data_IF_573770698136
#
_entry.id   IF_573770698136
#
_cell.length_a   1.000
_cell.length_b   1.000
_cell.length_c   1.000
_cell.angle_alpha   90.00
_cell.angle_beta   90.00
_cell.angle_gamma   90.00
#
_symmetry.space_group_name_H-M   'P 1'
#
loop_
_entity.id
_entity.type
_entity.pdbx_description
1 polymer ?
#
# COMPACT_ATOMS: atom_id res chain seq x y z
N UNK A 1 -20.21 5.04 -42.01
CA UNK A 1 -20.79 3.29 -42.15
C UNK A 1 -19.11 2.78 -42.41
N UNK A 2 -18.32 2.31 -40.97
CA UNK A 2 -18.95 1.13 -40.76
C UNK A 2 -18.49 -0.21 -41.57
N UNK A 3 -17.11 -1.05 -40.62
CA UNK A 3 -16.73 -1.49 -39.37
C UNK A 3 -16.60 -2.58 -39.94
N UNK A 4 -15.16 -3.05 -39.00
CA UNK A 4 -15.19 -4.37 -38.63
C UNK A 4 -14.20 -5.64 -39.67
N UNK A 5 -13.62 -6.24 -39.18
CA UNK A 5 -13.15 -7.29 -38.58
C UNK A 5 -12.06 -7.93 -38.42
N UNK A 6 -10.64 -7.71 -37.99
CA UNK A 6 -10.16 -8.95 -37.83
C UNK A 6 -10.48 -9.71 -36.70
N UNK A 7 -10.54 -11.46 -37.83
CA UNK A 7 -10.81 -12.54 -37.37
C UNK A 7 -9.82 -12.81 -36.23
N UNK A 8 -10.87 -13.23 -35.24
CA UNK A 8 -9.76 -14.02 -33.80
C UNK A 8 -9.24 -15.59 -34.05
N UNK A 9 -8.35 -15.75 -34.15
CA UNK A 9 -7.66 -17.46 -33.84
C UNK A 9 -6.14 -16.97 -32.79
N UNK A 10 -7.19 -17.94 -31.96
CA UNK A 10 -6.29 -19.08 -31.23
C UNK A 10 -7.07 -19.58 -30.01
N UNK A 11 -7.30 -20.61 -30.16
CA UNK A 11 -7.63 -22.25 -29.13
C UNK A 11 -6.40 -22.41 -29.21
N UNK A 12 -6.47 -23.29 -27.78
CA UNK A 12 -5.47 -24.38 -27.34
C UNK A 12 -3.96 -23.85 -26.51
N UNK A 13 -4.07 -24.61 -25.70
CA UNK A 13 -4.22 -26.26 -24.67
C UNK A 13 -3.63 -26.03 -23.20
N UNK A 14 -5.00 -26.53 -22.66
CA UNK A 14 -5.14 -27.65 -21.72
C UNK A 14 -4.13 -27.62 -20.14
N UNK A 15 -4.78 -27.73 -19.01
CA UNK A 15 -4.68 -28.07 -18.03
C UNK A 15 -3.59 -29.50 -17.75
N UNK A 16 -3.38 -29.44 -16.83
CA UNK A 16 -2.91 -30.61 -15.83
C UNK A 16 -2.51 -30.12 -14.31
N UNK A 17 -3.48 -30.58 -13.15
CA UNK A 17 -2.63 -31.47 -12.39
C UNK A 17 -3.05 -31.47 -11.05
N UNK A 18 -3.51 -32.68 -10.35
CA UNK A 18 -4.12 -32.88 -9.30
C UNK A 18 -3.42 -33.72 -8.43
N UNK A 19 -4.15 -34.16 -7.35
CA UNK A 19 -2.81 -34.17 -5.91
C UNK A 19 -3.09 -35.72 -5.14
N UNK A 20 -1.94 -35.21 -4.26
CA UNK A 20 -1.64 -36.80 -3.62
C UNK A 20 -2.09 -37.03 -2.08
N UNK A 21 -3.27 -37.46 -1.77
CA UNK A 21 -3.00 -38.06 -0.32
C UNK A 21 -2.47 -39.16 -0.15
N UNK A 22 -2.03 -39.55 1.38
CA UNK A 22 -2.37 -41.01 1.82
C UNK A 22 -2.44 -40.60 3.56
N UNK A 23 -3.47 -41.65 3.50
CA UNK A 23 -3.84 -41.96 5.03
C UNK A 23 -2.71 -43.18 5.84
N UNK A 24 -2.71 -43.41 6.62
CA UNK A 24 -3.16 -43.48 8.33
C UNK A 24 -2.57 -44.39 9.07
N UNK A 25 -2.77 -44.64 10.14
CA UNK A 25 -3.02 -45.83 11.16
C UNK A 25 -3.45 -45.58 12.80
N UNK A 26 -4.21 -46.60 13.53
CA UNK A 26 -4.54 -46.29 14.81
C UNK A 26 -4.31 -46.83 15.54
N UNK A 27 -4.65 -46.62 16.80
CA UNK A 27 -4.73 -47.74 18.25
C UNK A 27 -4.21 -47.77 19.49
N UNK A 28 -5.07 -48.01 20.59
CA UNK A 28 -4.38 -48.75 22.03
C UNK A 28 -3.95 -48.02 22.61
N UNK A 29 -4.54 -47.69 24.30
CA UNK A 29 -5.11 -48.04 25.00
C UNK A 29 -4.04 -47.90 26.57
N UNK A 30 -4.82 -47.66 27.72
CA UNK A 30 -3.86 -47.86 28.66
C UNK A 30 -4.42 -47.31 30.27
N UNK A 31 -5.16 -47.95 30.89
CA UNK A 31 -5.86 -47.54 32.30
C UNK A 31 -4.53 -47.40 33.86
N UNK A 32 -5.12 -46.90 34.70
CA UNK A 32 -5.03 -46.41 36.29
C UNK A 32 -3.44 -46.38 36.49
N UNK A 33 -3.73 -45.77 37.64
CA UNK A 33 -4.40 -45.88 38.68
C UNK A 33 -3.62 -43.93 39.32
N UNK A 34 -4.90 -43.93 40.44
CA UNK A 34 -4.80 -42.76 41.80
C UNK A 34 -3.66 -42.69 42.26
N UNK A 35 -3.44 -41.99 43.30
CA UNK A 35 -3.23 -41.50 44.52
C UNK A 35 -3.49 -40.28 45.05
N UNK A 36 -4.13 -40.24 46.40
CA UNK A 36 -4.73 -38.63 46.70
C UNK A 36 -3.73 -38.30 47.44
N UNK A 37 -4.44 -37.03 47.46
CA UNK A 37 -4.39 -35.96 49.15
C UNK A 37 -5.02 -34.56 48.63
N UNK A 38 -6.17 -34.76 49.21
CA UNK A 38 -6.60 -33.33 50.26
C UNK A 38 -6.98 -32.09 49.84
N UNK A 39 -8.15 -31.48 49.65
CA UNK A 39 -8.48 -30.88 49.89
C UNK A 39 -8.16 -29.97 50.83
N UNK A 40 -8.24 -28.19 50.23
CA UNK A 40 -9.07 -26.85 50.64
C UNK A 40 -8.86 -26.27 49.80
N UNK A 41 -9.66 -25.58 49.09
CA UNK A 41 -10.64 -24.18 49.72
C UNK A 41 -11.23 -24.16 48.69
N UNK A 42 -12.81 -23.79 48.99
CA UNK A 42 -14.45 -23.56 48.28
C UNK A 42 -13.89 -22.11 48.35
N UNK A 43 -13.98 -21.40 47.08
CA UNK A 43 -14.77 -20.04 47.12
C UNK A 43 -14.54 -19.21 48.11
N UNK A 44 -13.72 -18.14 47.20
CA UNK A 44 -14.03 -16.47 47.73
C UNK A 44 -14.06 -15.87 46.11
N UNK A 45 -14.73 -15.71 45.52
CA UNK A 45 -15.59 -14.60 44.61
C UNK A 45 -15.33 -13.24 45.10
N UNK A 46 -14.14 -12.61 44.79
CA UNK A 46 -14.09 -11.14 45.20
C UNK A 46 -13.48 -10.70 43.33
N UNK A 47 -14.00 -9.87 43.04
CA UNK A 47 -13.24 -9.19 42.10
C UNK A 47 -12.17 -8.66 41.89
N UNK A 48 -10.88 -8.94 41.51
CA UNK A 48 -9.75 -8.08 40.50
C UNK A 48 -9.67 -8.05 39.30
N UNK A 49 -10.82 -7.89 38.68
CA UNK A 49 -10.75 -7.61 37.18
C UNK A 49 -9.63 -6.52 37.19
N UNK A 50 -8.53 -7.01 36.68
CA UNK A 50 -6.95 -6.35 36.70
C UNK A 50 -7.51 -5.54 35.55
N UNK A 51 -7.51 -3.92 35.97
CA UNK A 51 -7.52 -3.01 35.55
C UNK A 51 -6.53 -2.63 33.53
N UNK A 52 -5.21 -3.08 34.07
CA UNK A 52 -4.06 -3.00 33.37
C UNK A 52 -4.18 -4.00 31.76
N UNK A 53 -4.99 -5.23 32.39
CA UNK A 53 -5.27 -5.96 31.53
C UNK A 53 -6.36 -5.77 29.83
N UNK A 54 -7.36 -4.98 30.58
CA UNK A 54 -8.39 -4.90 30.19
C UNK A 54 -8.30 -3.25 29.34
N UNK A 55 -7.42 -3.06 29.97
CA UNK A 55 -7.16 -1.42 29.48
C UNK A 55 -6.31 -2.16 27.65
N UNK A 56 -5.12 -2.94 28.29
CA UNK A 56 -4.18 -3.41 27.08
C UNK A 56 -5.40 -4.12 25.99
N UNK A 57 -5.88 -5.05 26.31
CA UNK A 57 -7.20 -5.49 25.21
C UNK A 57 -8.10 -4.87 24.28
N UNK A 58 -8.42 -3.67 25.22
CA UNK A 58 -9.43 -2.56 24.23
C UNK A 58 -8.50 -1.53 24.29
N UNK A 59 -7.11 -1.01 24.21
CA UNK A 59 -6.32 -0.85 23.56
C UNK A 59 -5.93 -1.12 21.96
N UNK A 60 -5.69 -2.50 22.12
CA UNK A 60 -5.41 -3.52 21.22
C UNK A 60 -6.39 -3.31 19.98
N UNK A 61 -7.93 -3.52 20.79
CA UNK A 61 -8.51 -3.67 19.80
C UNK A 61 -9.41 -2.27 19.08
N UNK A 62 -9.12 -1.08 19.97
CA UNK A 62 -9.22 -0.05 19.57
C UNK A 62 -8.10 0.63 18.29
N UNK A 63 -6.84 -0.25 18.55
CA UNK A 63 -5.84 0.55 17.30
C UNK A 63 -5.85 -0.44 16.22
N UNK A 64 -6.63 -1.80 15.93
CA UNK A 64 -6.98 -2.95 15.36
C UNK A 64 -8.06 -1.86 14.15
N UNK A 65 -9.60 -1.62 15.04
CA UNK A 65 -10.20 -0.67 14.17
C UNK A 65 -10.07 0.70 13.84
N UNK A 66 -9.41 0.99 14.28
CA UNK A 66 -8.83 2.85 13.36
C UNK A 66 -7.78 2.37 12.45
N UNK A 67 -7.17 1.08 12.80
CA UNK A 67 -6.77 0.46 11.10
C UNK A 67 -7.24 -0.24 10.10
N UNK A 68 -8.34 -1.28 10.28
CA UNK A 68 -9.47 -1.21 9.26
C UNK A 68 -9.86 0.18 9.06
N UNK A 69 -10.32 0.52 10.04
CA UNK A 69 -11.01 1.81 9.24
C UNK A 69 -9.87 2.93 7.94
N UNK A 70 -8.61 2.64 8.45
CA UNK A 70 -7.94 3.58 8.02
C UNK A 70 -7.60 2.35 6.32
N UNK A 71 -7.17 1.37 6.49
CA UNK A 71 -7.14 0.51 5.24
C UNK A 71 -8.24 0.55 4.30
N UNK A 72 -9.44 0.72 4.91
CA UNK A 72 -10.74 0.82 4.39
C UNK A 72 -10.54 2.17 3.40
N UNK A 73 -10.21 3.06 4.27
CA UNK A 73 -10.39 4.16 3.70
C UNK A 73 -9.42 4.41 2.30
N UNK A 74 -8.18 3.98 2.67
CA UNK A 74 -7.29 4.17 1.66
C UNK A 74 -8.07 3.04 0.32
N UNK A 75 -8.54 2.05 0.37
CA UNK A 75 -8.42 0.98 -0.49
C UNK A 75 -9.81 2.03 -1.41
N UNK A 76 -10.80 2.82 -1.06
CA UNK A 76 -11.92 3.13 -1.70
C UNK A 76 -11.56 4.23 -2.04
N UNK A 77 -10.84 5.42 -1.55
CA UNK A 77 -9.86 6.42 -2.01
C UNK A 77 -9.17 6.30 -3.61
N UNK A 78 -8.02 5.39 -3.03
CA UNK A 78 -7.57 4.83 -4.35
C UNK A 78 -8.46 4.13 -5.64
N UNK A 79 -9.33 3.43 -5.68
CA UNK A 79 -10.26 3.03 -6.39
C UNK A 79 -11.18 3.78 -6.61
N UNK A 80 -11.88 4.55 -6.50
CA UNK A 80 -12.84 5.18 -6.39
C UNK A 80 -12.82 6.85 -6.61
N UNK A 81 -11.73 7.67 -5.76
CA UNK A 81 -11.45 9.00 -5.28
C UNK A 81 -11.95 9.25 -4.57
N UNK A 82 -11.74 10.37 -3.63
CA UNK A 82 -12.57 10.82 -2.24
C UNK A 82 -13.61 11.25 -2.36
N UNK A 83 -14.46 12.12 -3.40
CA UNK A 83 -15.51 12.78 -3.65
C UNK A 83 -16.44 10.97 -3.75
N UNK A 84 -16.28 10.13 -4.15
CA UNK A 84 -16.89 9.05 -3.99
C UNK A 84 -16.91 8.02 -2.63
N UNK A 85 -15.77 8.30 -2.31
CA UNK A 85 -15.56 7.72 -0.95
C UNK A 85 -16.68 8.39 -0.09
N UNK A 86 -18.07 8.22 0.39
CA UNK A 86 -18.92 8.83 1.23
C UNK A 86 -18.94 7.88 2.80
N UNK A 87 -18.92 8.72 3.64
CA UNK A 87 -19.16 8.12 5.28
C UNK A 87 -19.93 7.15 5.46
N UNK A 88 -20.87 6.66 4.61
CA UNK A 88 -22.02 5.41 4.53
C UNK A 88 -21.31 4.25 3.94
N UNK A 89 -20.82 4.94 2.99
CA UNK A 89 -19.91 3.56 2.40
C UNK A 89 -18.40 3.17 3.26
N UNK A 90 -17.69 4.21 3.94
CA UNK A 90 -16.80 3.67 4.69
C UNK A 90 -17.16 2.65 5.80
N UNK A 91 -18.50 3.09 6.58
CA UNK A 91 -19.32 2.47 7.34
C UNK A 91 -19.59 0.96 7.38
N UNK A 92 -20.08 1.46 5.79
CA UNK A 92 -20.72 -0.12 5.57
C UNK A 92 -19.45 -1.34 5.20
N UNK A 93 -18.45 -0.51 4.31
CA UNK A 93 -17.35 -1.43 4.14
C UNK A 93 -16.34 -1.65 5.12
N UNK A 94 -16.11 -0.64 6.33
CA UNK A 94 -15.55 -0.93 7.03
C UNK A 94 -15.70 -1.91 8.20
N UNK A 95 -17.21 -1.87 8.37
CA UNK A 95 -18.08 -2.94 9.60
C UNK A 95 -17.93 -2.64 10.54
N UNK A 96 -18.02 -1.07 10.45
CA UNK A 96 -17.73 0.10 11.79
C UNK A 96 -19.28 1.05 11.88
N UNK A 97 -18.92 1.03 13.42
CA UNK A 97 -20.17 2.11 13.71
C UNK A 97 -19.76 3.23 12.77
N UNK A 98 -20.54 4.29 12.83
CA UNK A 98 -20.24 5.78 12.32
C UNK A 98 -19.74 6.51 13.66
N UNK A 99 -20.25 6.42 14.67
CA UNK A 99 -19.57 6.76 16.37
C UNK A 99 -18.36 5.80 15.99
N UNK A 100 -17.89 4.73 15.83
CA UNK A 100 -16.70 4.28 15.92
C UNK A 100 -15.38 5.32 15.20
N UNK A 101 -16.07 5.76 13.72
CA UNK A 101 -14.99 6.18 12.89
C UNK A 101 -14.78 7.75 13.38
N UNK A 102 -15.86 8.38 14.02
CA UNK A 102 -15.79 9.99 14.56
C UNK A 102 -15.28 9.81 16.21
N UNK A 103 -15.12 8.60 16.72
CA UNK A 103 -13.59 8.39 17.88
C UNK A 103 -12.43 8.45 17.77
N UNK A 104 -12.64 8.29 16.27
CA UNK A 104 -10.41 8.37 16.03
C UNK A 104 -10.73 9.83 14.83
N UNK A 105 -11.70 9.59 14.38
CA UNK A 105 -11.54 11.04 13.38
C UNK A 105 -12.37 12.51 13.45
N UNK A 106 -12.19 13.54 13.50
CA UNK A 106 -13.29 14.39 13.50
C UNK A 106 -14.22 14.62 12.44
N UNK A 107 -13.61 14.26 11.44
CA UNK A 107 -14.44 14.59 10.22
C UNK A 107 -13.61 13.74 9.00
N UNK A 108 -14.65 13.59 7.77
CA UNK A 108 -14.38 12.59 6.87
C UNK A 108 -12.36 13.19 5.98
N UNK A 109 -12.55 14.54 6.38
CA UNK A 109 -10.91 14.65 5.75
C UNK A 109 -10.20 14.82 6.40
N UNK A 110 -9.96 14.85 7.72
CA UNK A 110 -8.82 14.46 8.62
C UNK A 110 -8.52 12.52 8.35
N UNK A 111 -9.80 11.74 7.99
CA UNK A 111 -9.74 10.54 8.08
C UNK A 111 -9.08 10.36 6.89
N UNK A 112 -9.06 11.25 5.86
CA UNK A 112 -8.46 11.00 4.24
C UNK A 112 -6.94 11.01 4.47
N UNK A 113 -7.13 12.35 4.95
CA UNK A 113 -5.57 12.44 4.96
C UNK A 113 -4.61 11.83 6.01
N UNK A 114 -5.13 10.87 6.79
CA UNK A 114 -4.79 10.34 7.81
C UNK A 114 -4.55 8.74 7.11
N UNK A 115 -5.34 8.18 5.95
CA UNK A 115 -5.43 6.97 5.17
C UNK A 115 -4.13 7.34 4.15
N UNK A 116 -4.19 8.55 3.68
CA UNK A 116 -3.25 9.29 2.81
C UNK A 116 -1.73 8.92 3.02
N UNK A 117 -1.80 9.19 4.69
CA UNK A 117 -0.06 9.10 5.26
C UNK A 117 0.35 7.88 5.20
N UNK A 118 -0.72 7.17 5.76
CA UNK A 118 -0.44 5.85 6.14
C UNK A 118 -0.06 5.19 4.73
N UNK A 119 -0.55 5.24 3.60
CA UNK A 119 -0.06 4.90 2.02
C UNK A 119 1.16 6.01 1.64
N UNK A 120 1.40 6.98 1.79
CA UNK A 120 2.78 7.28 1.69
C UNK A 120 3.93 6.61 2.53
N UNK A 121 3.77 6.77 3.62
CA UNK A 121 5.04 6.29 4.44
C UNK A 121 5.59 4.13 3.65
N UNK A 122 4.08 3.50 3.94
CA UNK A 122 4.48 2.20 2.90
C UNK A 122 4.98 2.24 1.52
N UNK A 123 4.36 3.52 0.80
CA UNK A 123 5.12 3.30 -0.84
C UNK A 123 6.50 3.84 -0.55
N UNK A 124 6.80 4.55 0.07
CA UNK A 124 8.25 5.61 0.06
C UNK A 124 8.98 4.07 0.59
N UNK A 125 8.79 3.57 1.84
CA UNK A 125 9.45 2.77 2.55
C UNK A 125 9.90 1.58 1.45
N UNK A 126 8.86 1.04 0.66
CA UNK A 126 8.62 0.28 -0.24
C UNK A 126 9.77 0.73 -1.37
N UNK A 127 9.39 1.61 -1.63
CA UNK A 127 10.27 1.98 -2.91
C UNK A 127 11.33 2.76 -2.93
N UNK A 128 12.13 3.17 -1.84
CA UNK A 128 12.81 3.37 -1.12
C UNK A 128 13.92 2.18 -1.29
N UNK A 129 13.31 1.25 -0.48
CA UNK A 129 14.09 -0.05 -0.50
C UNK A 129 14.33 -1.20 -1.34
N UNK A 130 13.45 -0.86 -2.61
CA UNK A 130 13.09 -1.90 -3.58
C UNK A 130 14.31 -0.82 -4.87
N UNK A 131 14.34 0.46 -4.94
CA UNK A 131 15.07 0.88 -5.45
C UNK A 131 17.30 1.10 -5.08
N UNK A 132 16.79 0.79 -3.82
CA UNK A 132 18.04 0.33 -3.08
C UNK A 132 19.32 -0.84 -3.27
N UNK A 133 18.28 -1.49 -3.76
CA UNK A 133 18.99 -3.23 -4.35
C UNK A 133 19.54 -3.48 -4.83
N UNK A 134 19.82 -2.46 -5.72
CA UNK A 134 21.11 -2.20 -7.34
C UNK A 134 22.32 -1.65 -5.82
N UNK A 135 23.27 -2.24 -6.55
CA UNK A 135 24.65 -1.85 -6.48
C UNK A 135 25.76 -0.88 -6.25
N UNK A 136 25.37 -0.02 -7.58
CA UNK A 136 26.28 0.91 -8.22
C UNK A 136 24.65 2.36 -8.06
N UNK A 137 25.28 3.27 -7.49
CA UNK A 137 24.42 4.53 -7.71
C UNK A 137 23.63 4.78 -9.25
N UNK A 138 24.96 4.96 -10.44
CA UNK A 138 24.07 4.76 -11.60
C UNK A 138 23.11 3.86 -11.61
N UNK A 139 23.12 2.49 -11.14
CA UNK A 139 22.24 1.69 -11.05
C UNK A 139 20.78 1.78 -10.30
N UNK A 140 21.32 2.29 -9.62
CA UNK A 140 19.98 2.59 -8.70
C UNK A 140 19.33 4.19 -9.25
N UNK A 141 19.76 4.78 -10.32
CA UNK A 141 19.01 5.84 -10.76
C UNK A 141 18.54 5.28 -11.88
N UNK A 142 18.69 4.33 -12.27
CA UNK A 142 17.95 3.58 -13.66
C UNK A 142 16.64 2.56 -12.93
N UNK A 143 17.42 1.99 -11.53
CA UNK A 143 16.41 1.01 -10.96
C UNK A 143 15.39 1.94 -10.05
N UNK A 144 15.00 3.59 -10.18
CA UNK A 144 14.17 3.66 -9.99
C UNK A 144 12.27 3.59 -11.16
N UNK A 145 13.21 3.67 -12.48
CA UNK A 145 12.20 3.19 -13.50
C UNK A 145 11.75 1.85 -13.26
N UNK A 146 13.11 1.10 -13.29
CA UNK A 146 12.92 -1.13 -12.97
C UNK A 146 11.63 -0.94 -12.12
N UNK A 147 11.81 -0.66 -11.03
CA UNK A 147 10.95 -0.49 -9.75
C UNK A 147 9.53 -0.26 -10.03
N UNK A 148 9.36 1.17 -10.15
CA UNK A 148 8.24 1.52 -11.28
C UNK A 148 7.61 0.34 -12.17
N UNK A 149 8.10 -0.04 -13.20
CA UNK A 149 7.83 -0.78 -14.35
C UNK A 149 6.94 -2.35 -13.44
N UNK A 150 7.41 -2.43 -12.57
CA UNK A 150 7.23 -3.85 -11.69
C UNK A 150 5.96 -3.22 -10.94
N UNK A 151 5.77 -2.17 -10.42
CA UNK A 151 4.72 -1.54 -10.19
C UNK A 151 3.25 -0.89 -10.87
N UNK A 152 3.74 -0.87 -11.89
CA UNK A 152 2.25 -0.60 -13.22
C UNK A 152 2.01 -2.02 -13.62
N UNK A 153 2.45 -3.10 -13.49
CA UNK A 153 2.23 -4.60 -13.20
C UNK A 153 1.21 -5.00 -12.41
N UNK A 154 1.38 -4.73 -11.13
CA UNK A 154 0.65 -5.07 -9.89
C UNK A 154 -0.98 -4.79 -10.25
N UNK A 155 -1.54 -6.00 -9.72
CA UNK A 155 -3.40 -5.96 -9.39
C UNK A 155 -3.17 -4.45 -8.55
N UNK A 156 -4.85 -3.76 -9.16
CA UNK A 156 -5.12 -2.46 -8.58
C UNK A 156 -3.97 -1.22 -9.01
N UNK A 157 -3.00 -1.69 -9.60
CA UNK A 157 -2.32 -0.25 -10.01
C UNK A 157 -3.53 0.94 -10.54
N UNK A 158 -3.99 2.07 -9.74
CA UNK A 158 -3.79 3.83 -10.75
C UNK A 158 -3.56 4.37 -10.32
N UNK A 159 -2.26 4.44 -11.08
CA UNK A 159 -1.00 5.18 -10.79
C UNK A 159 -1.26 5.86 -9.20
N UNK A 160 -0.24 7.44 -9.31
CA UNK A 160 -0.15 8.15 -8.04
C UNK A 160 -1.46 8.26 -7.04
N UNK A 161 -1.58 8.08 -6.04
CA UNK A 161 -3.08 8.25 -5.42
C UNK A 161 -2.60 9.84 -5.33
N UNK A 162 -1.59 10.80 -4.95
CA UNK A 162 -1.49 11.99 -4.36
C UNK A 162 -1.84 12.95 -5.44
N UNK A 163 -1.10 12.23 -7.21
CA UNK A 163 -1.61 12.69 -8.43
C UNK A 163 -3.25 12.83 -8.58
N UNK A 164 -3.75 11.88 -8.60
CA UNK A 164 -5.12 11.90 -8.25
C UNK A 164 -6.18 12.51 -7.52
N UNK A 165 -5.66 12.21 -6.25
CA UNK A 165 -6.34 13.40 -5.46
C UNK A 165 -6.37 14.72 -5.45
N UNK A 166 -4.82 15.11 -5.52
CA UNK A 166 -4.95 16.39 -5.96
C UNK A 166 -5.91 17.16 -7.26
N UNK A 167 -6.08 16.01 -8.55
CA UNK A 167 -6.89 16.45 -8.92
C UNK A 167 -8.43 16.45 -8.58
N UNK A 168 -9.12 16.46 -7.38
CA UNK A 168 -10.43 16.43 -6.63
C UNK A 168 -10.44 17.07 -6.39
N UNK A 169 -9.56 18.62 -6.11
CA UNK A 169 -9.74 20.13 -5.12
C UNK A 169 -9.17 20.92 -5.96
N UNK A 170 -9.72 22.35 -6.16
CA UNK A 170 -9.19 23.67 -6.97
C UNK A 170 -8.10 24.34 -6.19
N UNK A 171 -8.80 24.07 -4.70
CA UNK A 171 -7.64 25.09 -3.72
C UNK A 171 -5.85 24.18 -3.23
N UNK A 172 -5.29 25.05 -3.38
CA UNK A 172 -3.59 24.44 -3.05
C UNK A 172 -3.39 24.55 -1.91
N UNK A 173 -4.31 25.07 -0.76
CA UNK A 173 -4.21 24.96 0.59
C UNK A 173 -5.13 23.79 1.29
N UNK A 174 -6.03 22.66 0.25
CA UNK A 174 -6.63 21.70 0.88
C UNK A 174 -5.44 20.86 1.37
N UNK A 175 -5.84 20.48 2.69
CA UNK A 175 -4.87 18.99 3.25
C UNK A 175 -4.37 18.50 1.91
N UNK A 176 -5.20 17.91 1.62
CA UNK A 176 -4.68 16.52 1.25
C UNK A 176 -3.63 17.29 -0.14
N UNK A 177 -3.90 18.46 -1.27
CA UNK A 177 -3.03 19.27 -1.43
C UNK A 177 -1.49 19.46 -1.00
N UNK A 178 -1.16 19.47 0.16
CA UNK A 178 -0.60 19.99 0.95
C UNK A 178 -0.09 18.37 1.25
N UNK A 179 -0.63 17.47 1.67
CA UNK A 179 -0.30 16.29 1.60
C UNK A 179 0.56 15.51 0.42
N UNK A 180 0.07 15.96 -0.61
CA UNK A 180 0.38 15.46 -1.97
C UNK A 180 1.89 16.26 -2.26
N UNK A 181 1.91 17.45 -1.74
CA UNK A 181 3.08 18.35 -2.30
C UNK A 181 4.24 17.52 -0.75
N UNK A 182 3.94 17.15 -0.05
CA UNK A 182 4.73 16.90 1.01
C UNK A 182 5.47 15.44 0.27
N UNK A 183 4.69 14.81 -0.22
CA UNK A 183 4.87 13.31 -0.61
C UNK A 183 5.78 13.46 -2.06
N UNK A 184 5.65 14.18 -2.56
CA UNK A 184 6.30 14.68 -3.86
C UNK A 184 7.78 15.62 -3.36
N UNK A 185 8.08 15.98 -2.00
CA UNK A 185 9.33 16.61 -1.80
C UNK A 185 9.59 15.33 -1.44
N UNK A 186 9.36 14.44 -0.40
CA UNK A 186 10.54 13.30 0.03
C UNK A 186 10.76 12.50 -1.19
N UNK A 187 9.88 12.39 -2.10
CA UNK A 187 10.51 11.57 -3.28
C UNK A 187 11.46 12.27 -4.09
N UNK A 188 11.24 13.49 -4.30
CA UNK A 188 12.51 14.52 -4.87
C UNK A 188 13.75 14.43 -3.98
N UNK A 189 13.29 14.74 -2.80
CA UNK A 189 14.85 14.43 -1.71
C UNK A 189 15.39 13.03 -1.92
N UNK A 190 14.91 11.90 -2.11
CA UNK A 190 15.13 10.73 -2.58
C UNK A 190 15.77 11.01 -3.55
N UNK A 191 15.22 10.76 -4.81
CA UNK A 191 15.96 11.31 -5.80
C UNK A 191 17.27 11.84 -5.51
N UNK A 192 17.62 13.39 -5.13
CA UNK A 192 18.54 13.72 -4.94
C UNK A 192 19.66 13.28 -4.22
N UNK A 193 19.34 12.43 -3.22
CA UNK A 193 20.37 12.10 -2.69
C UNK A 193 21.33 10.55 -3.77
N UNK A 194 20.41 10.25 -4.17
CA UNK A 194 20.79 9.54 -5.46
C UNK A 194 21.45 9.91 -6.61
N UNK A 195 21.26 10.82 -6.61
CA UNK A 195 21.87 11.58 -7.66
C UNK A 195 23.41 12.26 -7.01
N UNK A 196 22.82 12.81 -6.23
CA UNK A 196 24.19 12.90 -5.21
C UNK A 196 25.61 12.06 -5.06
N UNK A 197 24.62 10.39 -4.46
CA UNK A 197 25.69 9.18 -4.43
C UNK A 197 26.21 8.89 -5.92
N UNK A 198 25.72 9.38 -7.04
CA UNK A 198 26.01 9.07 -8.26
C UNK A 198 26.86 10.18 -8.94
N UNK A 199 27.49 11.38 -8.27
CA UNK A 199 28.38 12.29 -8.24
C UNK A 199 28.11 13.59 -9.50
N UNK A 200 26.32 13.68 -9.62
CA UNK A 200 26.19 14.60 -10.72
C UNK A 200 26.48 16.01 -10.32
N UNK A 201 26.81 16.73 -11.29
CA UNK A 201 27.50 17.77 -11.59
C UNK A 201 26.67 19.21 -10.58
N UNK A 202 25.15 18.81 -11.50
CA UNK A 202 23.91 19.35 -10.42
C UNK A 202 23.32 18.41 -9.38
N UNK A 203 22.88 17.43 -8.63
CA UNK A 203 22.17 16.79 -8.38
C UNK A 203 20.87 17.48 -7.93
N UNK A 204 20.22 18.51 -7.71
CA UNK A 204 19.16 19.24 -7.66
C UNK A 204 18.60 19.02 -8.94
N UNK A 205 18.96 20.03 -10.08
CA UNK A 205 18.74 19.78 -11.28
C UNK A 205 18.18 18.32 -11.88
N UNK A 206 19.07 17.85 -11.85
CA UNK A 206 18.77 16.16 -12.39
C UNK A 206 17.53 15.51 -11.54
N UNK A 207 17.65 15.18 -10.11
CA UNK A 207 16.57 15.07 -9.24
C UNK A 207 15.23 15.77 -9.98
N UNK A 208 15.14 16.89 -10.04
CA UNK A 208 13.96 17.76 -10.65
C UNK A 208 13.68 16.71 -12.33
N UNK A 209 14.41 16.82 -12.74
CA UNK A 209 14.02 16.02 -14.24
C UNK A 209 13.71 15.17 -14.66
N UNK A 210 14.69 13.97 -13.15
CA UNK A 210 13.95 12.39 -12.91
C UNK A 210 12.63 12.61 -12.00
N UNK A 211 12.07 13.59 -11.52
CA UNK A 211 11.18 13.39 -10.82
C UNK A 211 10.02 13.41 -12.21
N UNK A 212 10.27 14.83 -13.08
CA UNK A 212 9.27 14.77 -14.20
C UNK A 212 9.13 13.49 -14.97
N UNK A 213 10.13 12.66 -15.10
CA UNK A 213 10.17 11.31 -15.68
C UNK A 213 9.39 10.43 -14.95
N UNK A 214 9.67 10.04 -13.71
CA UNK A 214 8.79 9.15 -12.87
C UNK A 214 7.33 9.51 -13.00
N UNK A 215 6.63 10.80 -12.46
CA UNK A 215 5.61 11.33 -12.41
C UNK A 215 4.90 11.45 -14.26
N UNK A 216 5.75 11.43 -15.02
CA UNK A 216 4.62 11.29 -16.22
C UNK A 216 4.88 9.71 -16.83
N UNK A 217 5.94 8.98 -16.74
CA UNK A 217 6.07 7.91 -16.73
C UNK A 217 4.72 6.80 -15.81
N UNK A 218 4.52 7.27 -14.74
CA UNK A 218 3.44 6.92 -13.83
C UNK A 218 1.89 7.09 -14.76
N UNK A 219 2.06 8.36 -15.22
CA UNK A 219 0.43 8.92 -15.85
C UNK A 219 0.46 8.49 -17.17
N UNK A 220 1.33 8.15 -17.75
CA UNK A 220 1.22 7.59 -19.58
C UNK A 220 0.47 5.87 -19.50
N UNK A 221 1.14 5.57 -18.34
CA UNK A 221 1.25 4.09 -17.77
C UNK A 221 -0.35 3.60 -17.07
N UNK A 222 -0.85 4.91 -16.64
CA UNK A 222 -2.43 4.71 -15.83
C UNK A 222 -3.43 5.13 -17.08
N UNK A 223 -3.08 6.32 -17.64
CA UNK A 223 -4.20 7.28 -18.70
C UNK A 223 -3.91 6.37 -19.97
N UNK A 224 -3.03 5.68 -20.64
CA UNK A 224 -2.76 4.95 -22.14
C UNK A 224 -2.99 3.66 -21.58
N UNK A 225 -2.42 3.01 -20.73
CA UNK A 225 -2.41 1.52 -20.51
C UNK A 225 -1.21 0.87 -20.57
N UNK A 226 -0.09 2.05 -20.90
CA UNK A 226 0.94 1.56 -21.58
C UNK A 226 2.28 1.84 -20.42
N UNK A 227 2.86 0.34 -20.15
CA UNK A 227 3.75 0.01 -19.00
C UNK A 227 5.27 -0.09 -19.14
N UNK A 228 5.26 0.16 -21.04
CA UNK A 228 6.40 0.55 -21.36
C UNK A 228 7.16 2.05 -20.76
N UNK A 229 6.05 2.83 -20.37
CA UNK A 229 6.65 4.13 -20.56
C UNK A 229 7.68 4.55 -19.24
N UNK A 230 7.63 2.95 -18.49
CA UNK A 230 8.92 2.94 -17.31
C UNK A 230 10.06 2.53 -18.27
N UNK A 231 9.89 1.92 -19.28
CA UNK A 231 11.13 1.91 -20.00
C UNK A 231 12.08 2.90 -20.37
N UNK A 232 10.62 3.40 -21.30
CA UNK A 232 11.00 4.92 -21.55
C UNK A 232 11.28 5.73 -21.58
N UNK A 233 11.41 5.68 -19.97
CA UNK A 233 11.72 6.92 -19.07
C UNK A 233 12.58 6.66 -18.51
N UNK A 234 13.31 5.31 -18.14
CA UNK A 234 14.24 4.70 -18.00
C UNK A 234 15.87 4.77 -19.12
N UNK A 235 15.18 4.81 -20.42
CA UNK A 235 16.32 5.26 -21.36
C UNK A 235 16.85 6.82 -21.49
N UNK A 236 15.77 7.71 -21.08
CA UNK A 236 15.61 9.06 -21.27
C UNK A 236 16.56 9.41 -20.40
N UNK A 237 16.78 8.59 -18.91
CA UNK A 237 17.24 8.54 -17.94
C UNK A 237 18.78 8.01 -18.17
N UNK A 238 19.12 7.18 -18.90
CA UNK A 238 20.10 7.17 -19.39
C UNK A 238 20.93 7.87 -20.19
N UNK A 239 20.39 8.71 -20.84
CA UNK A 239 21.13 9.74 -21.46
C UNK A 239 21.07 10.87 -20.67
N UNK A 240 20.49 11.19 -19.66
CA UNK A 240 20.65 12.26 -18.58
C UNK A 240 22.06 12.09 -17.87
N UNK A 241 22.14 10.90 -17.65
CA UNK A 241 23.30 10.38 -16.71
C UNK A 241 24.29 10.05 -17.88
N UNK A 242 24.87 10.28 -19.16
CA UNK A 242 25.50 9.52 -20.22
C UNK A 242 25.97 8.20 -19.86
N UNK A 243 25.11 7.66 -20.00
CA UNK A 243 25.00 6.03 -19.99
C UNK A 243 24.81 5.51 -21.10
#
# INVERSE_FOLDING_TARGET
>A
MGSGLVTVCNDAIASKLAPTEKRASKCGSGLAREDHLSNATKNRLTKENDRSTVCSMNEITSNDTRDIILDVTEKLIYKSGIAATGMDLLVKTAGVSRKSIYRYFANKDELVVAALQRRDQRWMHWYRGAVGQAQTPAERLLNLFTVLKSWFASDGFRGCAFINTSGETGDPQDPVRLLAKEHKQKLLDYVCELCTEHGAEDPQLLAKQLLILIDGAITVALVMGDHSAADNAQCMARKLLDL
#
